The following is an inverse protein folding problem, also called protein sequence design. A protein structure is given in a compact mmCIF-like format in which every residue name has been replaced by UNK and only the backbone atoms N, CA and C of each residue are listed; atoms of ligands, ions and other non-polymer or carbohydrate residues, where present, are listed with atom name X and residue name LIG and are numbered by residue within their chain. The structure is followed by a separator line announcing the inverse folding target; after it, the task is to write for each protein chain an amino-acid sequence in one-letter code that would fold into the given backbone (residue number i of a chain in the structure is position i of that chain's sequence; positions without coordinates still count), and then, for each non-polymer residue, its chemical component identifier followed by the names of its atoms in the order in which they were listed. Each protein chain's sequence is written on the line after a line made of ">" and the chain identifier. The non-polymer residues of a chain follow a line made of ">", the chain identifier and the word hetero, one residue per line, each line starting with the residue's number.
data_IF_992659574579
#
_entry.id   IF_992659574579
#
_cell.length_a   1.000
_cell.length_b   1.000
_cell.length_c   1.000
_cell.angle_alpha   90.00
_cell.angle_beta   90.00
_cell.angle_gamma   90.00
#
_symmetry.space_group_name_H-M   'P 1'
#
loop_
_entity.id
_entity.type
_entity.pdbx_description
1 polymer ?
#
# COMPACT_ATOMS: atom_id res chain seq x y z
N UNK A 1 -22.77 3.87 -12.18
CA UNK A 1 -21.36 3.19 -11.55
C UNK A 1 -20.43 4.21 -11.72
N UNK A 2 -20.03 4.56 -10.63
CA UNK A 2 -19.10 5.95 -10.86
C UNK A 2 -17.71 5.69 -10.61
N UNK A 3 -17.06 3.86 -10.20
CA UNK A 3 -15.63 3.83 -10.28
C UNK A 3 -16.03 2.35 -11.21
N UNK A 4 -14.79 2.07 -12.20
CA UNK A 4 -14.43 0.98 -13.36
C UNK A 4 -13.29 0.31 -13.43
N UNK A 5 -12.58 -0.87 -13.37
CA UNK A 5 -11.40 -0.86 -13.58
C UNK A 5 -10.72 -0.61 -14.94
N UNK A 6 -9.93 0.14 -15.03
CA UNK A 6 -8.93 0.72 -16.45
C UNK A 6 -7.80 -0.72 -16.35
N UNK A 7 -7.71 -2.07 -15.69
CA UNK A 7 -6.60 -3.16 -15.75
C UNK A 7 -5.50 -2.52 -15.14
N UNK A 8 -4.93 -1.70 -16.19
CA UNK A 8 -3.33 -0.78 -16.01
C UNK A 8 -3.04 0.05 -17.02
N UNK A 9 -1.86 0.63 -17.09
CA UNK A 9 -1.40 1.99 -17.49
C UNK A 9 -1.59 1.39 -18.96
N UNK A 10 -0.95 0.47 -19.53
CA UNK A 10 -0.93 0.00 -21.02
C UNK A 10 -2.36 -0.17 -21.40
N UNK A 11 -3.26 -0.74 -21.09
CA UNK A 11 -4.52 -0.90 -21.35
C UNK A 11 -5.21 0.71 -21.86
N UNK A 12 -4.98 1.66 -20.51
CA UNK A 12 -5.58 2.99 -20.70
C UNK A 12 -4.57 4.13 -22.03
N UNK A 13 -3.78 3.81 -22.76
CA UNK A 13 -2.78 3.85 -23.20
C UNK A 13 -3.05 3.52 -24.63
N UNK A 14 -2.95 2.37 -25.07
CA UNK A 14 -3.48 1.52 -26.48
C UNK A 14 -4.56 1.60 -26.92
N UNK A 15 -5.96 2.03 -25.24
CA UNK A 15 -7.29 2.04 -25.73
C UNK A 15 -7.63 3.70 -25.93
N UNK A 16 -6.74 4.33 -26.02
CA UNK A 16 -6.66 6.16 -25.62
C UNK A 16 -8.04 6.37 -24.73
N UNK A 17 -8.05 5.65 -23.57
CA UNK A 17 -8.91 5.82 -22.49
C UNK A 17 -9.09 7.41 -22.18
N UNK A 18 -9.72 8.30 -21.83
CA UNK A 18 -9.54 9.39 -21.10
C UNK A 18 -10.59 10.55 -21.29
N UNK A 19 -10.90 11.72 -21.46
CA UNK A 19 -12.01 12.51 -21.16
C UNK A 19 -12.62 12.27 -22.64
N UNK A 20 -13.86 12.33 -22.62
CA UNK A 20 -14.76 12.18 -23.37
C UNK A 20 -15.09 10.68 -23.75
N UNK A 21 -13.84 9.61 -23.49
CA UNK A 21 -13.88 8.23 -24.02
C UNK A 21 -15.54 7.38 -23.88
N UNK A 22 -15.92 6.89 -24.41
CA UNK A 22 -17.30 6.19 -24.34
C UNK A 22 -17.09 4.33 -24.61
N UNK A 23 -17.10 4.33 -23.06
CA UNK A 23 -16.77 2.89 -23.05
C UNK A 23 -18.08 1.75 -22.45
N UNK A 24 -17.93 0.55 -23.08
CA UNK A 24 -18.83 -0.59 -22.60
C UNK A 24 -18.33 -1.38 -21.10
N UNK A 25 -19.50 -0.93 -20.13
CA UNK A 25 -18.85 -1.53 -18.58
C UNK A 25 -19.65 -2.86 -18.13
N UNK A 26 -19.45 -4.16 -17.67
CA UNK A 26 -20.13 -4.91 -17.38
C UNK A 26 -19.74 -5.24 -15.69
N UNK A 27 -20.81 -5.14 -15.13
CA UNK A 27 -20.59 -6.40 -13.83
C UNK A 27 -20.88 -6.99 -13.31
N UNK A 28 -20.01 -8.06 -13.42
CA UNK A 28 -20.66 -10.08 -13.06
C UNK A 28 -20.88 -9.97 -11.83
N UNK A 29 -21.62 -10.34 -11.06
CA UNK A 29 -22.32 -10.35 -9.65
C UNK A 29 -21.75 -9.36 -8.93
N UNK A 30 -20.97 -9.77 -7.58
CA UNK A 30 -20.83 -8.63 -7.06
C UNK A 30 -19.19 -8.13 -6.97
N UNK A 31 -18.42 -8.89 -8.70
CA UNK A 31 -17.64 -8.20 -9.12
C UNK A 31 -17.34 -6.34 -8.94
N UNK A 32 -15.73 -6.15 -8.87
CA UNK A 32 -15.82 -4.85 -9.32
C UNK A 32 -15.92 -4.56 -10.92
N UNK A 33 -16.87 -3.72 -10.93
CA UNK A 33 -16.72 -3.06 -12.59
C UNK A 33 -15.26 -2.80 -13.37
N UNK A 34 -16.01 -3.65 -14.59
CA UNK A 34 -14.62 -3.50 -15.39
C UNK A 34 -15.22 -2.94 -17.03
N UNK A 35 -13.80 -2.22 -17.56
CA UNK A 35 -14.25 -1.77 -19.08
C UNK A 35 -13.83 -3.04 -20.08
N UNK A 36 -14.43 -3.83 -20.69
CA UNK A 36 -14.91 -4.73 -21.43
C UNK A 36 -14.23 -4.42 -23.26
N UNK A 37 -14.81 -3.06 -23.38
CA UNK A 37 -14.83 -2.53 -24.78
C UNK A 37 -14.43 -1.06 -24.59
N UNK A 38 -14.03 -0.56 -25.72
CA UNK A 38 -13.73 1.00 -25.83
C UNK A 38 -14.38 1.40 -27.06
N UNK A 39 -15.91 2.08 -27.22
CA UNK A 39 -16.94 2.50 -28.47
C UNK A 39 -16.23 3.66 -29.57
N UNK A 40 -15.67 4.65 -28.29
CA UNK A 40 -15.31 5.99 -28.87
C UNK A 40 -13.86 6.33 -27.99
N UNK A 41 -12.63 6.04 -28.44
CA UNK A 41 -11.97 6.81 -28.21
C UNK A 41 -11.39 8.23 -28.06
N UNK A 42 -10.64 8.50 -26.86
CA UNK A 42 -10.41 9.67 -25.96
C UNK A 42 -9.45 10.66 -27.33
N UNK A 43 -9.33 12.02 -27.46
CA UNK A 43 -8.37 12.03 -28.58
C UNK A 43 -6.83 11.99 -28.01
N UNK A 44 -6.90 11.64 -26.42
CA UNK A 44 -5.47 11.31 -25.60
C UNK A 44 -5.51 10.42 -24.30
N UNK A 45 -5.08 9.45 -24.09
CA UNK A 45 -5.23 8.46 -22.66
C UNK A 45 -5.11 9.84 -21.92
N UNK A 46 -5.89 9.84 -20.70
CA UNK A 46 -5.89 10.74 -19.20
C UNK A 46 -4.96 9.48 -18.15
N UNK A 47 -3.72 10.03 -18.23
CA UNK A 47 -2.67 9.33 -17.37
C UNK A 47 -2.30 10.39 -16.16
N UNK A 48 -1.69 10.13 -14.77
CA UNK A 48 -1.45 10.69 -13.52
C UNK A 48 -0.58 12.06 -14.31
N UNK A 49 -0.94 12.65 -13.69
CA UNK A 49 -0.23 14.31 -13.45
C UNK A 49 1.32 14.07 -12.37
N UNK A 50 0.96 12.99 -11.99
CA UNK A 50 2.47 12.81 -10.85
C UNK A 50 3.47 12.41 -12.19
N UNK A 51 4.91 12.34 -11.44
CA UNK A 51 6.14 12.05 -12.68
C UNK A 51 6.12 10.52 -12.14
N UNK A 52 5.83 9.57 -13.50
CA UNK A 52 6.37 8.39 -13.48
C UNK A 52 7.21 7.63 -14.48
N UNK A 53 7.67 6.22 -14.23
CA UNK A 53 8.11 5.49 -15.69
C UNK A 53 7.13 4.05 -15.52
N UNK A 54 7.42 3.53 -16.91
CA UNK A 54 6.78 2.05 -16.69
C UNK A 54 7.82 1.17 -16.08
N UNK A 55 7.46 0.20 -15.83
CA UNK A 55 7.43 -0.70 -15.02
C UNK A 55 8.33 -1.63 -16.39
N UNK A 56 9.31 -2.52 -15.83
CA UNK A 56 10.29 -3.33 -17.28
C UNK A 56 9.34 -3.82 -17.96
N UNK A 57 8.09 -4.59 -17.09
CA UNK A 57 6.93 -4.95 -18.25
C UNK A 57 6.85 -4.00 -19.55
N UNK A 58 6.62 -3.02 -19.16
CA UNK A 58 5.65 -1.81 -20.05
C UNK A 58 4.19 -1.77 -20.04
N UNK A 59 3.60 -2.61 -19.17
CA UNK A 59 2.04 -2.84 -18.66
C UNK A 59 1.99 -1.96 -17.71
N UNK A 60 2.33 -1.88 -16.51
CA UNK A 60 2.07 -0.59 -15.34
C UNK A 60 2.97 0.29 -15.11
N UNK A 61 2.82 1.54 -14.89
CA UNK A 61 3.09 2.69 -14.33
C UNK A 61 3.95 2.51 -12.60
N UNK A 62 4.79 3.12 -12.52
CA UNK A 62 5.27 3.34 -11.39
C UNK A 62 5.43 4.96 -10.95
N UNK A 63 4.68 5.41 -9.94
CA UNK A 63 5.44 6.45 -9.15
C UNK A 63 7.00 6.72 -9.07
N UNK A 64 7.63 7.86 -9.33
CA UNK A 64 9.16 8.05 -9.27
C UNK A 64 9.13 8.48 -7.98
N UNK A 65 8.63 9.33 -7.00
CA UNK A 65 8.82 10.08 -5.74
C UNK A 65 7.40 9.30 -4.93
N UNK A 66 7.95 7.95 -4.50
CA UNK A 66 6.42 7.08 -3.84
C UNK A 66 7.32 7.20 -1.91
N UNK A 67 7.89 7.93 -2.19
CA UNK A 67 8.44 8.19 -0.30
C UNK A 67 7.98 9.35 -0.15
N UNK A 68 7.91 10.51 -1.38
CA UNK A 68 7.28 11.66 -0.48
C UNK A 68 5.77 11.90 -0.58
N UNK A 69 5.17 10.87 -1.93
CA UNK A 69 3.55 10.95 -1.82
C UNK A 69 2.70 11.00 -0.65
N UNK A 70 2.33 11.57 0.13
CA UNK A 70 1.53 11.63 1.13
C UNK A 70 0.36 10.25 1.15
N UNK A 71 -0.15 10.55 -0.13
CA UNK A 71 -1.14 9.63 -0.50
C UNK A 71 -0.96 8.22 -0.06
N UNK A 72 0.22 7.73 -1.27
CA UNK A 72 1.18 6.49 -1.12
C UNK A 72 1.46 5.91 -0.17
N UNK A 73 2.57 7.07 0.56
CA UNK A 73 2.77 6.64 2.15
C UNK A 73 2.09 6.54 3.04
N UNK A 74 0.49 7.53 3.31
CA UNK A 74 -0.81 7.18 3.88
C UNK A 74 -1.48 5.67 3.60
N UNK A 75 -1.11 5.29 2.35
CA UNK A 75 -1.83 3.77 2.21
C UNK A 75 -0.58 2.76 2.51
N UNK A 76 0.70 3.11 2.11
CA UNK A 76 1.82 2.15 3.36
C UNK A 76 1.75 1.82 3.97
N UNK A 77 1.64 2.57 5.13
CA UNK A 77 1.30 2.75 6.38
C UNK A 77 -0.15 2.31 7.01
N UNK A 78 -0.66 2.45 6.20
CA UNK A 78 -2.15 2.04 6.57
C UNK A 78 -2.47 0.60 6.72
N UNK A 79 -1.81 -0.24 5.19
CA UNK A 79 -1.46 -1.74 5.25
C UNK A 79 -1.07 -2.14 5.95
N UNK A 80 0.26 -1.49 6.42
CA UNK A 80 0.90 -2.42 7.82
C UNK A 80 0.57 -2.55 8.87
N UNK A 81 -0.25 -1.10 9.50
CA UNK A 81 -0.91 -1.37 11.20
C UNK A 81 -2.15 -2.18 10.82
N UNK A 82 -3.09 -2.36 9.77
CA UNK A 82 -3.82 -3.23 9.32
C UNK A 82 -3.54 -4.25 9.28
N UNK A 83 -2.41 -4.90 8.97
CA UNK A 83 -2.06 -6.18 8.62
C UNK A 83 -1.16 -6.76 9.78
N UNK A 84 -0.53 -5.98 10.62
CA UNK A 84 -0.39 -6.49 12.06
C UNK A 84 -1.63 -6.39 12.88
N UNK A 85 -2.81 -6.42 12.82
CA UNK A 85 -4.14 -5.69 13.36
C UNK A 85 -3.94 -5.27 14.60
N UNK A 86 -3.27 -3.66 14.80
CA UNK A 86 -3.44 -2.60 15.74
C UNK A 86 -4.73 -1.96 15.50
N UNK A 87 -5.62 -2.08 17.01
CA UNK A 87 -6.72 -1.59 16.92
C UNK A 87 -6.51 -0.07 17.37
N UNK A 88 -7.84 0.89 16.63
CA UNK A 88 -7.74 2.29 16.59
C UNK A 88 -6.63 3.03 15.46
N UNK A 89 -5.59 2.33 14.95
CA UNK A 89 -5.43 2.61 13.68
C UNK A 89 -5.80 2.48 12.32
N UNK A 90 -7.11 2.93 12.44
CA UNK A 90 -7.58 3.22 10.74
C UNK A 90 -6.97 4.33 9.92
N UNK A 91 -7.68 4.52 9.03
CA UNK A 91 -7.10 5.29 7.62
C UNK A 91 -7.27 6.59 8.58
N UNK A 92 -8.23 7.31 8.88
CA UNK A 92 -8.03 8.48 9.54
C UNK A 92 -7.31 9.13 10.70
N UNK A 93 -7.23 7.80 11.69
CA UNK A 93 -6.22 8.47 12.53
C UNK A 93 -4.98 8.13 12.00
N UNK A 94 -4.47 7.34 11.35
CA UNK A 94 -3.12 7.44 10.59
C UNK A 94 -2.99 8.88 9.65
N UNK A 95 -3.86 9.14 8.76
CA UNK A 95 -4.16 10.38 8.64
C UNK A 95 -3.25 11.55 9.22
N UNK A 96 -4.20 11.74 10.71
CA UNK A 96 -3.61 12.80 11.34
C UNK A 96 -2.44 12.47 12.06
N UNK A 97 -1.85 11.19 11.76
CA UNK A 97 -0.13 10.97 12.76
C UNK A 97 0.67 11.44 11.62
N UNK A 98 0.30 11.25 10.33
CA UNK A 98 1.55 11.44 9.78
C UNK A 98 1.32 13.08 9.12
N UNK A 99 0.15 13.30 9.16
CA UNK A 99 0.10 15.13 9.49
C UNK A 99 0.95 15.69 10.16
N UNK A 100 0.70 15.38 11.67
CA UNK A 100 1.53 15.93 12.31
C UNK A 100 3.18 15.72 12.40
N UNK A 101 3.64 14.72 11.15
CA UNK A 101 5.37 14.76 10.79
C UNK A 101 5.77 13.17 11.10
N UNK A 102 4.86 12.27 11.41
CA UNK A 102 5.07 11.16 12.47
C UNK A 102 4.55 10.33 10.30
N UNK A 103 5.58 10.52 9.40
CA UNK A 103 5.85 9.83 7.81
C UNK A 103 6.16 8.42 7.91
N UNK A 104 6.53 7.86 8.39
CA UNK A 104 6.96 6.58 8.97
C UNK A 104 6.66 5.54 9.57
N UNK A 105 6.59 4.31 9.23
CA UNK A 105 6.10 3.40 10.23
C UNK A 105 7.71 2.89 11.33
N UNK A 106 8.37 3.19 11.20
CA UNK A 106 9.54 3.10 12.60
C UNK A 106 9.33 4.81 13.05
N UNK A 107 8.85 5.77 12.87
CA UNK A 107 8.47 6.97 13.88
C UNK A 107 7.49 6.60 14.44
N UNK A 108 6.31 6.05 13.53
CA UNK A 108 4.84 5.71 14.23
C UNK A 108 5.25 4.83 15.90
N UNK A 109 5.90 3.88 15.26
CA UNK A 109 6.27 2.73 16.41
C UNK A 109 7.13 3.15 17.26
N UNK A 110 8.14 4.39 17.28
CA UNK A 110 8.60 4.70 17.95
C UNK A 110 7.89 5.85 19.07
N UNK A 111 6.80 6.26 18.69
CA UNK A 111 6.23 7.46 19.49
C UNK A 111 5.86 6.86 20.77
N UNK A 112 6.18 8.01 21.86
CA UNK A 112 5.22 7.53 23.34
C UNK A 112 4.05 7.66 23.29
N UNK A 113 3.49 8.38 24.24
CA UNK A 113 2.14 8.08 24.63
C UNK A 113 1.77 9.70 24.86
N UNK A 114 2.51 10.71 25.34
CA UNK A 114 2.78 11.76 25.75
C UNK A 114 2.66 12.16 23.58
N UNK A 115 3.31 11.78 23.16
CA UNK A 115 3.33 12.27 21.82
C UNK A 115 1.76 12.14 20.68
N UNK A 116 1.65 10.92 21.11
CA UNK A 116 0.06 10.20 20.87
C UNK A 116 -0.70 11.64 21.16
N UNK A 117 -0.79 12.24 22.43
CA UNK A 117 -2.00 12.88 23.39
C UNK A 117 -1.55 14.42 22.10
N UNK A 118 -0.59 15.16 21.77
CA UNK A 118 -0.15 15.81 20.92
C UNK A 118 -1.39 15.77 19.61
N UNK A 119 -1.71 15.01 19.37
CA UNK A 119 -1.93 14.65 17.97
C UNK A 119 -3.59 15.38 18.17
N UNK A 120 -3.92 16.22 17.08
CA UNK A 120 -5.31 16.69 17.21
C UNK A 120 -6.59 15.65 17.04
N UNK A 121 -7.56 15.84 18.42
CA UNK A 121 -8.59 14.68 18.58
C UNK A 121 -8.35 13.85 19.18
N UNK A 122 -7.12 13.43 19.24
CA UNK A 122 -6.59 12.29 20.44
C UNK A 122 -6.44 12.35 21.82
N UNK A 123 -7.19 11.45 22.45
CA UNK A 123 -7.30 11.63 24.10
C UNK A 123 -6.69 10.42 24.53
N UNK A 124 -6.61 10.42 26.04
CA UNK A 124 -6.10 9.53 26.40
C UNK A 124 -6.38 8.23 26.54
N UNK A 125 -7.42 7.68 26.71
CA UNK A 125 -7.91 6.43 26.56
C UNK A 125 -7.59 5.22 24.96
N UNK A 126 -7.55 6.95 23.45
CA UNK A 126 -7.09 6.48 22.53
C UNK A 126 -5.42 6.16 22.39
N UNK A 127 -4.98 7.58 23.07
CA UNK A 127 -3.16 7.44 22.95
C UNK A 127 -2.98 5.96 23.69
N UNK A 128 -3.17 5.48 24.50
CA UNK A 128 -3.00 4.48 25.36
C UNK A 128 -3.39 3.09 24.81
N UNK A 129 -4.75 3.56 24.12
CA UNK A 129 -4.75 1.55 23.19
C UNK A 129 -4.43 2.09 21.92
N UNK A 130 -3.85 2.62 21.25
CA UNK A 130 -2.72 2.57 20.02
C UNK A 130 -1.85 2.23 20.31
N UNK A 131 -0.73 3.06 21.91
CA UNK A 131 0.17 3.07 21.67
C UNK A 131 0.44 1.70 22.64
N UNK A 132 -0.32 0.71 23.52
CA UNK A 132 -0.27 -0.75 23.64
C UNK A 132 -0.36 -1.72 22.42
N UNK A 133 -1.32 -1.37 21.88
CA UNK A 133 -2.04 -2.08 20.72
C UNK A 133 -0.78 -2.08 20.03
N UNK A 134 -0.05 -1.12 19.50
CA UNK A 134 1.23 -1.30 18.41
C UNK A 134 2.58 -1.96 19.38
N UNK A 135 2.48 -1.52 20.48
CA UNK A 135 3.82 -3.07 21.67
C UNK A 135 3.17 -3.61 21.28
N UNK A 136 2.48 -4.13 21.60
CA UNK A 136 1.67 -6.03 21.74
C UNK A 136 2.27 -6.55 20.26
N UNK A 137 1.51 -6.01 19.58
CA UNK A 137 1.19 -6.81 18.09
C UNK A 137 2.48 -6.60 17.57
N UNK A 138 3.62 -5.65 17.86
CA UNK A 138 4.60 -5.95 17.26
C UNK A 138 5.69 -7.02 18.12
N UNK A 139 5.12 -7.00 19.28
CA UNK A 139 5.82 -8.09 19.39
C UNK A 139 5.22 -9.17 19.72
N UNK A 140 4.09 -9.43 18.81
CA UNK A 140 3.26 -10.74 19.24
C UNK A 140 3.73 -11.23 17.42
N UNK A 141 3.94 -10.48 16.62
CA UNK A 141 4.17 -10.30 15.11
C UNK A 141 5.07 -11.30 14.84
N UNK A 142 4.92 -12.49 13.82
CA UNK A 142 6.30 -13.51 13.15
C UNK A 142 6.45 -12.74 12.22
N UNK A 143 7.76 -13.13 12.18
CA UNK A 143 8.75 -12.24 11.02
C UNK A 143 8.19 -12.41 9.60
N UNK A 144 7.38 -12.94 9.08
CA UNK A 144 7.01 -13.12 7.71
C UNK A 144 5.84 -12.32 7.80
N UNK A 145 4.67 -12.31 8.92
CA UNK A 145 3.88 -11.37 8.71
C UNK A 145 4.52 -9.59 9.14
N UNK A 146 5.60 -9.49 9.20
CA UNK A 146 5.73 -7.88 9.35
C UNK A 146 6.61 -7.49 8.49
N UNK A 147 7.15 -8.97 7.48
CA UNK A 147 8.38 -8.91 6.24
C UNK A 147 6.75 -8.55 5.10
N UNK A 148 5.58 -9.59 5.73
CA UNK A 148 4.26 -9.05 4.58
C UNK A 148 3.72 -7.74 4.31
N UNK A 149 3.09 -7.00 5.78
CA UNK A 149 2.84 -5.83 6.04
C UNK A 149 3.92 -4.57 5.67
N UNK A 150 5.03 -4.69 5.34
CA UNK A 150 6.12 -3.77 4.68
C UNK A 150 5.50 -3.47 3.46
N UNK A 151 5.05 -4.42 2.73
CA UNK A 151 4.53 -4.74 1.02
C UNK A 151 6.17 -4.44 0.32
N UNK A 152 7.53 -4.62 1.00
CA UNK A 152 8.43 -4.66 0.14
C UNK A 152 8.41 -5.59 -1.31
N UNK A 153 7.93 -6.67 -0.66
CA UNK A 153 8.28 -7.57 -1.42
C UNK A 153 7.62 -7.89 -3.08
N UNK A 154 6.56 -6.54 -2.64
CA UNK A 154 5.06 -6.44 -3.93
C UNK A 154 4.47 -7.56 -4.33
N UNK A 155 3.71 -7.20 -5.07
CA UNK A 155 2.24 -8.14 -4.55
C UNK A 155 2.71 -9.83 -5.34
N UNK A 156 2.40 -10.90 -4.71
CA UNK A 156 2.29 -12.17 -4.61
C UNK A 156 3.12 -12.80 -3.86
N UNK A 157 3.94 -11.62 -2.90
CA UNK A 157 4.56 -12.19 -2.15
C UNK A 157 4.12 -11.96 -0.41
N UNK A 158 2.98 -12.86 -0.17
CA UNK A 158 2.69 -12.75 1.31
C UNK A 158 3.02 -13.48 2.13
N UNK A 159 2.15 -13.27 3.18
CA UNK A 159 3.13 -14.08 4.57
C UNK A 159 3.43 -15.71 3.89
N UNK A 160 2.47 -16.36 3.81
CA UNK A 160 2.39 -17.89 3.29
C UNK A 160 3.80 -18.04 2.45
N UNK A 161 3.92 -17.46 1.49
CA UNK A 161 5.18 -17.57 0.55
C UNK A 161 6.39 -17.36 1.57
N UNK A 162 6.21 -16.16 2.32
CA UNK A 162 7.29 -15.60 3.34
C UNK A 162 7.74 -16.47 3.90
N UNK A 163 6.79 -17.40 4.60
CA UNK A 163 6.59 -18.32 5.18
C UNK A 163 8.12 -19.63 5.20
N UNK A 164 7.42 -20.01 4.06
CA UNK A 164 7.69 -21.02 3.26
C UNK A 164 9.87 -21.28 2.71
N UNK A 165 10.08 -19.57 1.82
CA UNK A 165 11.05 -19.04 1.53
C UNK A 165 12.01 -18.95 3.64
N UNK A 166 11.40 -19.16 4.39
CA UNK A 166 12.08 -18.32 5.62
C UNK A 166 12.64 -19.89 6.36
N UNK A 167 11.19 -21.05 6.19
CA UNK A 167 11.39 -22.22 6.59
C UNK A 167 12.81 -23.41 5.94
N UNK A 168 13.09 -22.98 4.57
CA UNK A 168 14.06 -23.56 3.27
C UNK A 168 15.30 -22.70 3.74
N UNK A 169 15.41 -21.46 3.89
CA UNK A 169 16.43 -20.35 4.03
C UNK A 169 16.24 -19.60 4.69
N UNK A 170 16.43 -20.12 6.95
CA UNK A 170 16.14 -19.16 7.47
C UNK A 170 17.38 -18.19 8.07
N UNK A 171 18.40 -18.09 7.52
CA UNK A 171 20.01 -17.28 7.24
C UNK A 171 19.44 -16.27 6.26
N UNK A 172 18.38 -16.50 5.43
CA UNK A 172 18.52 -15.83 4.00
C UNK A 172 18.75 -14.23 4.46
N UNK A 173 18.17 -13.64 5.79
CA UNK A 173 17.98 -12.39 5.82
C UNK A 173 19.68 -11.69 5.97
N UNK A 174 20.24 -12.67 6.80
CA UNK A 174 21.19 -12.26 7.25
C UNK A 174 22.09 -12.74 6.72
N UNK A 175 22.17 -13.62 5.43
CA UNK A 175 23.59 -14.01 4.65
C UNK A 175 23.93 -12.59 3.99
N UNK A 176 25.24 -12.83 4.06
CA UNK A 176 25.81 -11.85 3.29
C UNK A 176 26.20 -12.35 1.79
N UNK A 177 25.61 -13.31 1.37
CA UNK A 177 25.61 -14.38 0.01
C UNK A 177 25.16 -13.66 -1.40
N UNK A 178 26.37 -13.69 -2.10
CA UNK A 178 25.65 -13.46 -3.54
C UNK A 178 23.90 -13.64 -4.07
N UNK A 179 23.74 -13.21 -4.79
CA UNK A 179 22.11 -13.47 -5.53
C UNK A 179 22.55 -15.22 -5.99
N UNK A 180 23.69 -15.02 -6.64
CA UNK A 180 23.98 -16.34 -7.07
C UNK A 180 23.64 -17.63 -6.73
N UNK A 181 24.40 -17.42 -4.97
CA UNK A 181 24.45 -18.25 -4.12
C UNK A 181 23.47 -18.58 -3.16
N UNK A 182 22.19 -17.87 -3.36
CA UNK A 182 20.92 -17.88 -2.54
C UNK A 182 20.23 -18.15 -3.02
#
# INVERSE_FOLDING_TARGET
>A
IEYATGFNGKFIVDNNIGVGAVVTIIRSGDVIPHIVNVVTPAKEPLMPADEYVWNETGIDIILVNKMNDFDVNHKVVTLFFKTIGVDGLGSGNLKKIIEAGYVSIPLIVSMTREQYLEIPGFKQKMSDKIYEGIKNKMCEASLPILMDATNIFGRGFGEKKIQAILSELPDIIVSTNSVSEK
#
